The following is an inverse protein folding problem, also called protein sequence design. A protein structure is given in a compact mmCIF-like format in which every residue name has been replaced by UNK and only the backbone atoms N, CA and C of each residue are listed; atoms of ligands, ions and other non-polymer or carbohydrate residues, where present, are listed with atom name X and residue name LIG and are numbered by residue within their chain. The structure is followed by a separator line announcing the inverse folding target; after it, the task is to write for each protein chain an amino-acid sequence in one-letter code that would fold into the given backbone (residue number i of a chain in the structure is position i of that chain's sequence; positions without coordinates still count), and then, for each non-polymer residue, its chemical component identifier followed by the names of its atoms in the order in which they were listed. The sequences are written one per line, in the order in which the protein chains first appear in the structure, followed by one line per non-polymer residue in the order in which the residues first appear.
data_IF_210557487964
#
_entry.id   IF_210557487964
#
_cell.length_a   1.000
_cell.length_b   1.000
_cell.length_c   1.000
_cell.angle_alpha   90.00
_cell.angle_beta   90.00
_cell.angle_gamma   90.00
#
_symmetry.space_group_name_H-M   'P 1'
#
loop_
_entity.id
_entity.type
_entity.pdbx_description
1 polymer ?
#
# COMPACT_ATOMS: atom_id res chain seq x y z
N UNK A 1 -11.99 -4.30 0.33
CA UNK A 1 -11.64 -4.23 -1.03
C UNK A 1 -12.30 -3.72 -2.30
N UNK A 2 -11.59 -2.93 -3.15
CA UNK A 2 -12.63 -3.29 -4.02
C UNK A 2 -12.06 -3.76 -5.25
N UNK A 3 -11.49 -4.80 -5.67
CA UNK A 3 -10.88 -5.18 -6.24
C UNK A 3 -10.71 -6.90 -5.46
N UNK A 4 -10.53 -7.77 -6.68
CA UNK A 4 -9.86 -9.37 -6.22
C UNK A 4 -8.45 -9.02 -6.20
N UNK A 5 -7.48 -8.93 -5.23
CA UNK A 5 -6.03 -9.16 -5.08
C UNK A 5 -5.48 -10.10 -5.78
N UNK A 6 -6.06 -11.50 -6.03
CA UNK A 6 -5.43 -12.56 -6.90
C UNK A 6 -5.60 -12.13 -8.01
N UNK A 7 -6.55 -10.96 -8.64
CA UNK A 7 -6.99 -11.15 -9.99
C UNK A 7 -6.07 -9.41 -10.51
N UNK A 8 -5.70 -8.98 -9.35
CA UNK A 8 -5.08 -7.69 -9.64
C UNK A 8 -4.16 -7.42 -10.99
N UNK A 9 -4.06 -6.21 -11.98
CA UNK A 9 -3.07 -6.11 -13.07
C UNK A 9 -1.80 -5.58 -12.35
N UNK A 10 -1.60 -6.25 -11.39
CA UNK A 10 -0.22 -5.59 -10.48
C UNK A 10 0.58 -7.17 -10.81
N UNK A 11 2.17 -6.55 -10.68
CA UNK A 11 3.46 -8.17 -10.42
C UNK A 11 2.47 -8.80 -9.47
N UNK A 12 3.83 -9.80 -9.39
CA UNK A 12 3.18 -10.79 -8.56
C UNK A 12 3.61 -10.55 -7.20
N UNK A 13 4.67 -9.94 -6.89
CA UNK A 13 4.91 -9.38 -5.38
C UNK A 13 4.20 -8.55 -4.93
N UNK A 14 3.69 -7.53 -5.66
CA UNK A 14 2.37 -6.30 -5.38
C UNK A 14 1.65 -6.81 -5.07
N UNK A 15 0.71 -7.73 -5.89
CA UNK A 15 -0.60 -9.30 -5.35
C UNK A 15 -0.29 -10.11 -4.65
N UNK A 16 1.10 -9.88 -4.32
CA UNK A 16 1.26 -10.68 -2.65
C UNK A 16 0.95 -9.97 -1.31
N UNK A 17 1.41 -8.17 -1.53
CA UNK A 17 0.85 -7.64 -0.39
C UNK A 17 -0.74 -7.55 -0.08
N UNK A 18 -1.24 -7.62 -1.36
CA UNK A 18 -2.68 -7.45 -1.42
C UNK A 18 -3.16 -8.73 -0.93
N UNK A 19 -2.96 -9.64 -1.20
CA UNK A 19 -3.75 -11.43 -0.45
C UNK A 19 -3.70 -11.05 0.73
N UNK A 20 -2.07 -10.85 1.37
CA UNK A 20 -1.75 -11.26 2.24
C UNK A 20 -2.22 -10.38 3.20
N UNK A 21 -2.84 -9.42 3.22
CA UNK A 21 -3.46 -8.15 4.04
C UNK A 21 -4.53 -8.71 5.03
N UNK A 22 -4.24 -8.36 6.23
CA UNK A 22 -5.44 -8.83 6.87
C UNK A 22 -7.07 -8.79 7.01
N UNK A 23 -7.69 -9.50 6.95
CA UNK A 23 -8.81 -9.31 6.05
C UNK A 23 -10.23 -7.88 6.80
N UNK A 24 -9.35 -7.78 8.21
CA UNK A 24 -9.93 -6.27 8.97
C UNK A 24 -9.68 -4.94 7.77
N UNK A 25 -8.09 -5.23 7.70
CA UNK A 25 -7.14 -3.98 6.74
C UNK A 25 -8.04 -4.42 5.60
N UNK A 26 -8.35 -5.43 4.89
CA UNK A 26 -8.27 -5.06 3.46
C UNK A 26 -9.69 -5.10 3.45
N UNK A 27 -10.64 -4.83 4.41
CA UNK A 27 -11.89 -3.92 4.77
C UNK A 27 -11.88 -2.12 4.99
N UNK A 28 -10.77 -1.92 5.37
CA UNK A 28 -11.06 -0.55 5.53
C UNK A 28 -10.09 0.31 4.09
N UNK A 29 -9.75 -0.64 3.27
CA UNK A 29 -9.04 0.25 1.89
C UNK A 29 -9.45 -0.52 0.74
N UNK A 30 -8.88 0.60 -0.10
CA UNK A 30 -9.36 0.02 -1.72
C UNK A 30 -7.93 0.37 -2.34
N UNK A 31 -7.84 -0.16 -3.61
CA UNK A 31 -7.13 -0.15 -4.39
C UNK A 31 -7.53 1.47 -5.27
N UNK A 32 -6.72 2.38 -5.44
CA UNK A 32 -7.10 3.17 -6.00
C UNK A 32 -6.74 2.93 -7.00
N UNK A 33 -7.78 3.29 -8.58
CA UNK A 33 -7.27 2.56 -9.72
C UNK A 33 -6.05 4.04 -10.04
N UNK A 34 -4.99 3.17 -10.94
CA UNK A 34 -3.64 3.63 -11.06
C UNK A 34 -3.68 4.66 -12.73
N UNK A 35 -2.59 5.71 -11.98
CA UNK A 35 -2.91 6.94 -12.76
C UNK A 35 -1.94 6.69 -13.66
N UNK A 36 -1.21 5.46 -14.19
CA UNK A 36 -0.09 5.05 -15.04
C UNK A 36 0.38 3.33 -15.22
N UNK A 37 -0.81 2.64 -15.21
CA UNK A 37 -0.60 1.25 -15.00
C UNK A 37 0.50 0.44 -15.02
N UNK A 38 1.32 0.80 -13.52
CA UNK A 38 2.23 0.62 -13.24
C UNK A 38 2.26 -0.61 -12.48
N UNK A 39 2.73 -2.18 -12.87
CA UNK A 39 2.44 -2.70 -12.45
C UNK A 39 3.35 -3.12 -10.94
N UNK A 40 4.20 -2.54 -10.68
CA UNK A 40 5.13 -2.44 -9.71
C UNK A 40 5.01 -1.45 -8.63
N UNK A 41 3.49 -0.61 -8.56
CA UNK A 41 2.98 0.03 -7.47
C UNK A 41 1.46 0.31 -7.58
N UNK A 42 1.14 0.20 -6.12
CA UNK A 42 -0.19 0.24 -5.86
C UNK A 42 -0.21 1.11 -4.78
N UNK A 43 -1.49 2.02 -5.41
CA UNK A 43 -2.26 2.83 -4.26
C UNK A 43 -3.15 1.97 -3.35
N UNK A 44 -2.99 2.41 -2.18
CA UNK A 44 -4.36 2.35 -1.16
C UNK A 44 -4.94 2.78 -0.82
N UNK A 45 -5.86 3.16 -0.50
CA UNK A 45 -6.90 4.61 -0.02
C UNK A 45 -7.92 3.67 1.33
N UNK A 46 -8.08 5.00 2.35
CA UNK A 46 -8.77 4.66 3.51
C UNK A 46 -10.21 4.31 2.94
N UNK A 47 -11.40 3.77 2.83
CA UNK A 47 -12.72 3.98 2.46
C UNK A 47 -13.48 4.86 3.16
N UNK A 48 -12.91 5.53 4.22
CA UNK A 48 -13.70 6.82 4.88
C UNK A 48 -13.17 8.00 4.97
N UNK A 49 -11.99 8.06 4.42
CA UNK A 49 -10.70 9.13 4.36
C UNK A 49 -9.88 9.27 3.51
N UNK A 50 -10.25 9.89 2.08
CA UNK A 50 -9.73 10.28 0.75
C UNK A 50 -8.36 10.38 1.02
N UNK A 51 -7.67 10.96 1.96
CA UNK A 51 -6.75 11.58 2.46
C UNK A 51 -5.39 10.99 2.51
N UNK A 52 -6.19 9.84 3.68
CA UNK A 52 -5.36 8.43 4.24
C UNK A 52 -4.76 7.16 2.96
N UNK A 53 -4.16 7.55 2.55
CA UNK A 53 -3.31 6.59 1.31
C UNK A 53 -1.87 5.91 2.17
N UNK A 54 -1.76 5.27 0.99
CA UNK A 54 -0.43 4.16 1.29
C UNK A 54 -0.18 3.79 -0.17
N UNK A 55 1.45 4.08 -0.77
CA UNK A 55 2.05 3.77 -2.12
C UNK A 55 2.78 2.51 -1.98
N UNK A 56 2.28 1.81 -2.23
CA UNK A 56 3.60 0.17 -2.03
C UNK A 56 4.23 0.09 -3.67
N UNK A 57 5.25 -0.24 -3.11
CA UNK A 57 6.03 -0.13 -4.75
C UNK A 57 7.63 -0.88 -4.18
N UNK A 58 8.08 -1.45 -5.38
CA UNK A 58 9.27 -2.14 -5.88
C UNK A 58 10.05 -1.51 -6.76
N UNK A 59 9.97 -0.06 -7.13
CA UNK A 59 11.19 0.44 -7.73
C UNK A 59 12.31 0.69 -6.16
N UNK A 60 13.49 0.23 -7.30
CA UNK A 60 14.68 0.77 -6.14
C UNK A 60 14.46 0.05 -5.03
N UNK A 61 13.78 -1.41 -4.86
CA UNK A 61 13.82 -1.97 -3.82
C UNK A 61 14.76 -3.27 -4.14
N UNK A 62 15.62 -4.01 -2.89
CA UNK A 62 16.31 -5.34 -2.94
C UNK A 62 15.20 -6.41 -3.32
N UNK A 63 15.68 -7.52 -3.83
CA UNK A 63 15.06 -8.34 -3.85
C UNK A 63 14.07 -9.22 -2.90
N UNK A 64 13.02 -9.42 -2.56
CA UNK A 64 11.83 -9.77 -1.90
C UNK A 64 11.64 -8.64 -0.79
N UNK A 65 12.09 -7.25 -0.45
CA UNK A 65 11.32 -6.16 -0.16
C UNK A 65 10.76 -5.05 -1.01
N UNK A 66 10.17 -4.04 -0.41
CA UNK A 66 9.13 -3.33 -0.87
C UNK A 66 9.80 -1.57 0.21
N UNK A 67 9.08 -0.88 -0.56
CA UNK A 67 9.00 0.75 -0.39
C UNK A 67 7.59 1.15 -0.21
N UNK A 68 7.57 2.08 0.89
CA UNK A 68 5.77 2.38 1.14
C UNK A 68 5.95 4.03 1.57
N UNK A 69 5.40 4.82 0.71
CA UNK A 69 5.21 6.71 0.88
C UNK A 69 3.83 6.30 1.38
N UNK A 70 3.71 7.22 2.25
CA UNK A 70 2.64 7.23 3.32
C UNK A 70 2.09 8.68 3.16
N UNK A 71 0.64 8.88 2.80
CA UNK A 71 -0.01 9.94 2.80
C UNK A 71 -1.29 10.18 3.84
N UNK A 72 -1.27 11.34 4.43
CA UNK A 72 -1.95 11.77 5.87
C UNK A 72 -2.93 12.47 5.24
N UNK A 73 -4.47 12.81 6.11
CA UNK A 73 -5.09 13.89 5.69
C UNK A 73 -4.92 15.30 6.25
N UNK A 74 -4.12 15.24 7.27
CA UNK A 74 -3.06 16.58 8.10
C UNK A 74 -1.59 16.06 7.57
N UNK A 75 -1.17 16.25 6.80
CA UNK A 75 0.19 16.34 6.33
C UNK A 75 1.68 17.00 7.21
N UNK A 76 2.30 17.50 7.63
CA UNK A 76 3.61 17.87 8.90
C UNK A 76 4.49 18.10 7.94
N UNK A 77 4.30 19.66 7.29
CA UNK A 77 5.31 20.01 6.40
C UNK A 77 6.53 19.40 7.01
N UNK A 78 7.91 18.83 5.81
CA UNK A 78 9.05 18.76 6.45
C UNK A 78 9.23 17.49 6.86
N UNK A 79 8.26 16.49 7.31
CA UNK A 79 7.90 14.96 7.06
C UNK A 79 7.85 14.13 5.93
N UNK A 80 8.82 13.34 5.73
CA UNK A 80 8.89 12.04 4.53
C UNK A 80 8.20 11.28 5.45
N UNK A 81 7.23 10.80 5.06
CA UNK A 81 6.57 9.33 5.40
C UNK A 81 7.16 8.34 4.93
N UNK A 82 8.26 7.65 4.85
CA UNK A 82 8.72 6.35 3.77
C UNK A 82 9.63 5.92 4.17
N UNK A 83 9.15 4.85 3.97
CA UNK A 83 9.86 3.67 4.22
C UNK A 83 10.20 2.65 3.24
N UNK A 84 11.96 2.36 3.48
CA UNK A 84 12.23 1.29 2.16
C UNK A 84 12.70 0.83 2.92
N UNK A 85 12.92 -0.77 1.66
CA UNK A 85 13.94 -2.15 1.91
C UNK A 85 12.98 -2.58 2.35
N UNK A 86 11.46 -2.65 2.74
CA UNK A 86 10.85 -3.38 4.17
C UNK A 86 10.63 -4.97 3.73
N UNK A 87 10.81 -6.30 4.26
CA UNK A 87 10.11 -7.52 4.20
C UNK A 87 8.32 -7.53 3.79
N UNK A 88 8.03 -8.25 3.58
CA UNK A 88 6.51 -8.37 3.44
C UNK A 88 6.10 -8.25 5.04
N UNK A 89 6.24 -8.67 6.21
CA UNK A 89 5.76 -8.62 7.43
C UNK A 89 5.95 -7.42 8.11
N UNK A 90 6.82 -6.84 7.41
CA UNK A 90 6.94 -5.47 7.92
C UNK A 90 5.67 -4.52 7.17
N UNK A 91 6.00 -4.63 5.77
CA UNK A 91 4.70 -4.17 4.95
C UNK A 91 3.68 -3.45 5.76
N UNK A 92 3.24 -5.30 6.18
CA UNK A 92 1.54 -5.55 6.41
C UNK A 92 1.66 -4.76 7.70
N UNK A 93 2.63 -4.96 8.33
CA UNK A 93 2.56 -4.58 10.01
C UNK A 93 1.95 -2.67 10.07
N UNK A 94 3.18 -2.14 8.87
CA UNK A 94 3.20 -0.84 8.33
C UNK A 94 1.95 -0.09 8.01
N UNK A 95 1.16 -0.95 7.06
CA UNK A 95 -0.33 -0.99 6.36
C UNK A 95 -1.44 -0.86 7.52
N UNK A 96 -1.26 -1.89 8.65
CA UNK A 96 -2.20 -2.24 9.59
C UNK A 96 -2.24 -1.43 10.62
N UNK A 97 -1.10 -0.42 10.71
CA UNK A 97 -1.12 0.49 11.70
C UNK A 97 -1.38 2.20 10.79
N UNK A 98 -1.29 1.62 9.62
CA UNK A 98 -1.67 3.48 8.89
C UNK A 98 -3.09 3.38 8.64
N UNK A 99 -3.64 2.41 8.28
CA UNK A 99 -4.95 1.88 8.09
C UNK A 99 -5.67 1.78 9.49
N UNK A 100 -5.59 1.58 10.26
CA UNK A 100 -5.99 1.64 11.66
C UNK A 100 -6.81 2.79 12.20
N UNK A 101 -7.72 4.00 11.37
CA UNK A 101 -8.15 4.63 11.99
C UNK A 101 -9.65 5.00 12.27
#
# INVERSE_FOLDING_TARGET
MNVNPWACPKSREIRRVLVSLDERIAETCDVVPDDGDDPYIVTLCHTELNNLRAHVYRHGQRAGTYGIFFEYPHPVPGILESEENLPLPKVLASLALHFDA
#
